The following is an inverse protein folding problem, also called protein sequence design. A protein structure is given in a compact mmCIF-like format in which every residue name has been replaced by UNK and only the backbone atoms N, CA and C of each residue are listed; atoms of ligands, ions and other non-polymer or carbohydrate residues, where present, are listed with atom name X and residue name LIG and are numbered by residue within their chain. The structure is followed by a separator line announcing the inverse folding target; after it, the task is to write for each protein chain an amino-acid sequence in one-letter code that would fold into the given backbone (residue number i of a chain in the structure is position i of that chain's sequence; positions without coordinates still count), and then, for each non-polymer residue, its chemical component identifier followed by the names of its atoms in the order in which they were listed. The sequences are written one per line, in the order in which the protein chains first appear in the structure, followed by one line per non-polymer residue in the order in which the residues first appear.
data_IF_361629717001
#
_entry.id   IF_361629717001
#
_cell.length_a   1.000
_cell.length_b   1.000
_cell.length_c   1.000
_cell.angle_alpha   90.00
_cell.angle_beta   90.00
_cell.angle_gamma   90.00
#
_symmetry.space_group_name_H-M   'P 1'
#
loop_
_entity.id
_entity.type
_entity.pdbx_description
1 polymer ?
#
# COMPACT_ATOMS: atom_id res chain seq x y z
N UNK A 1 4.95 -9.69 -4.70
CA UNK A 1 5.07 -8.44 -4.65
C UNK A 1 4.44 -7.91 -5.08
N UNK A 2 3.74 -7.28 -4.18
CA UNK A 2 2.17 -6.69 -4.74
C UNK A 2 2.87 -5.52 -5.30
N UNK A 3 2.84 -5.26 -6.23
CA UNK A 3 3.43 -4.21 -7.52
C UNK A 3 2.36 -4.12 -8.08
N UNK A 4 1.16 -3.63 -7.63
CA UNK A 4 -0.02 -3.58 -8.91
C UNK A 4 0.41 -2.00 -9.51
N UNK A 5 0.86 -1.17 -9.08
CA UNK A 5 1.20 -0.06 -9.96
C UNK A 5 2.34 -0.55 -10.92
N UNK A 6 3.38 -0.76 -10.46
CA UNK A 6 4.32 -1.03 -11.82
C UNK A 6 4.15 -2.34 -12.27
N UNK A 7 3.05 -3.28 -12.14
CA UNK A 7 2.53 -4.77 -12.99
C UNK A 7 1.38 -3.93 -14.36
N UNK A 8 1.10 -2.76 -13.50
CA UNK A 8 0.36 -2.07 -14.26
C UNK A 8 0.91 -1.41 -15.43
N UNK A 9 2.05 -0.90 -15.41
CA UNK A 9 2.97 -0.11 -15.78
C UNK A 9 3.47 -0.74 -16.90
N UNK A 10 4.20 -1.67 -16.76
CA UNK A 10 4.90 -2.63 -17.55
C UNK A 10 3.77 -3.35 -18.84
N UNK A 11 2.56 -3.68 -18.21
CA UNK A 11 1.25 -3.95 -19.34
C UNK A 11 1.00 -3.24 -19.81
N UNK A 12 1.06 -2.10 -19.68
CA UNK A 12 0.18 -1.21 -20.07
C UNK A 12 1.55 -0.31 -21.53
N UNK A 13 2.73 -0.39 -20.82
CA UNK A 13 4.00 -0.43 -21.46
C UNK A 13 4.33 -1.09 -22.91
N UNK A 14 4.06 -2.38 -22.35
CA UNK A 14 4.02 -3.64 -23.49
C UNK A 14 2.99 -3.28 -24.54
N UNK A 15 1.73 -2.86 -24.75
CA UNK A 15 0.70 -2.74 -25.20
C UNK A 15 0.92 -1.61 -26.22
N UNK A 16 2.09 -0.75 -25.46
CA UNK A 16 2.09 0.93 -26.31
C UNK A 16 3.59 0.81 -26.93
N UNK A 17 4.44 -0.15 -27.06
CA UNK A 17 5.64 -0.44 -27.46
C UNK A 17 4.89 -1.17 -28.83
N UNK A 18 4.18 -1.88 -28.83
CA UNK A 18 3.67 -2.63 -29.96
C UNK A 18 3.11 -2.00 -30.73
N UNK A 19 2.42 -1.01 -30.55
CA UNK A 19 1.57 0.32 -31.41
C UNK A 19 2.73 1.59 -31.99
N UNK A 20 3.97 1.46 -31.13
CA UNK A 20 5.11 2.48 -31.60
C UNK A 20 6.08 1.97 -33.09
N UNK A 21 6.30 3.59 -33.44
CA UNK A 21 6.80 2.92 -35.09
C UNK A 21 8.16 3.76 -34.84
N UNK A 22 8.29 4.77 -34.06
CA UNK A 22 9.84 5.40 -33.55
C UNK A 22 10.75 4.31 -33.21
N UNK A 23 11.71 3.79 -33.86
CA UNK A 23 12.92 2.96 -33.68
C UNK A 23 13.32 3.82 -32.26
N UNK A 24 13.29 4.51 -32.36
CA UNK A 24 14.11 5.41 -31.15
C UNK A 24 13.63 5.14 -29.76
N UNK A 25 12.69 6.05 -29.67
CA UNK A 25 11.36 5.65 -28.70
C UNK A 25 11.45 3.99 -28.54
N UNK A 26 11.42 3.36 -29.37
CA UNK A 26 11.02 1.76 -29.22
C UNK A 26 12.10 1.39 -28.22
N UNK A 27 13.69 1.74 -28.46
CA UNK A 27 14.62 1.55 -28.19
C UNK A 27 14.65 1.53 -26.57
N UNK A 28 14.54 3.17 -26.46
CA UNK A 28 14.28 3.56 -24.83
C UNK A 28 12.80 2.71 -24.36
N UNK A 29 12.18 2.45 -24.81
CA UNK A 29 10.79 2.07 -23.96
C UNK A 29 11.05 0.58 -23.61
N UNK A 30 12.16 -0.48 -24.57
CA UNK A 30 12.59 -1.67 -23.99
C UNK A 30 13.44 -1.22 -23.03
N UNK A 31 14.30 -0.13 -23.17
CA UNK A 31 15.30 0.03 -22.08
C UNK A 31 14.71 -0.33 -20.78
N UNK A 32 13.60 0.86 -20.65
CA UNK A 32 12.58 1.38 -19.95
C UNK A 32 11.50 0.43 -18.78
N UNK A 33 11.34 -0.46 -19.86
CA UNK A 33 10.52 -1.92 -19.39
C UNK A 33 11.34 -2.87 -18.43
N UNK A 34 12.35 -2.63 -19.39
CA UNK A 34 13.62 -3.95 -18.44
C UNK A 34 14.18 -3.44 -16.49
N UNK A 35 14.08 -1.86 -16.75
CA UNK A 35 14.58 -0.80 -15.68
C UNK A 35 13.30 -0.68 -14.53
N UNK A 36 11.69 -1.41 -15.20
CA UNK A 36 10.55 -1.10 -14.09
C UNK A 36 10.67 -2.06 -13.50
N UNK A 37 11.39 -3.22 -13.77
CA UNK A 37 11.05 -4.85 -13.11
C UNK A 37 12.09 -4.62 -12.03
N UNK A 38 13.24 -4.37 -11.76
CA UNK A 38 13.91 -4.03 -10.52
C UNK A 38 13.41 -3.25 -9.85
N UNK A 39 12.83 -1.67 -9.69
CA UNK A 39 12.23 -0.89 -9.13
C UNK A 39 11.63 -1.16 -7.94
N UNK A 40 12.53 -0.72 -6.77
CA UNK A 40 11.38 -0.90 -4.93
C UNK A 40 10.94 0.15 -4.24
N UNK A 41 11.20 1.29 -5.03
CA UNK A 41 10.77 2.86 -4.56
C UNK A 41 10.25 3.26 -5.80
N UNK A 42 8.64 4.26 -5.21
CA UNK A 42 8.05 5.26 -5.62
C UNK A 42 9.18 6.21 -6.36
N UNK A 43 10.51 6.94 -5.72
CA UNK A 43 11.47 7.79 -5.95
C UNK A 43 11.96 7.25 -7.21
N UNK A 44 12.69 6.12 -7.15
CA UNK A 44 13.39 5.28 -8.21
C UNK A 44 12.33 5.30 -10.17
N UNK A 45 10.91 5.15 -9.55
CA UNK A 45 10.46 5.14 -10.46
C UNK A 45 9.85 6.41 -10.99
N UNK A 46 10.25 7.68 -10.30
CA UNK A 46 9.76 8.87 -10.90
C UNK A 46 11.45 9.56 -11.54
N UNK A 47 12.58 8.88 -11.21
CA UNK A 47 13.52 9.52 -11.73
C UNK A 47 13.93 8.37 -13.00
N UNK A 48 13.37 7.44 -13.03
CA UNK A 48 13.53 6.57 -14.53
C UNK A 48 12.48 6.85 -15.45
N UNK A 49 11.20 7.16 -15.16
CA UNK A 49 10.40 7.73 -15.79
C UNK A 49 11.08 9.42 -16.20
N UNK A 50 11.41 10.15 -15.67
CA UNK A 50 11.84 11.69 -15.87
C UNK A 50 13.31 11.48 -16.88
N UNK A 51 14.15 10.49 -16.64
CA UNK A 51 15.00 10.11 -17.43
C UNK A 51 14.39 9.85 -18.82
N UNK A 52 13.54 9.22 -18.97
CA UNK A 52 12.64 8.80 -19.86
C UNK A 52 12.69 9.89 -20.69
N UNK A 53 11.75 10.71 -20.34
CA UNK A 53 11.00 11.86 -21.16
C UNK A 53 11.95 12.48 -21.32
N UNK A 54 13.02 13.21 -20.40
CA UNK A 54 14.20 13.90 -20.89
C UNK A 54 14.92 13.14 -22.25
N UNK A 55 15.25 12.13 -22.43
CA UNK A 55 15.73 11.41 -23.41
C UNK A 55 15.41 11.41 -24.92
N UNK A 56 13.79 11.56 -24.67
CA UNK A 56 12.48 11.54 -25.85
C UNK A 56 12.00 12.64 -26.63
N UNK A 57 12.66 13.67 -25.63
CA UNK A 57 12.56 15.39 -26.21
C UNK A 57 10.93 15.38 -26.17
N UNK A 58 10.36 16.62 -27.22
CA UNK A 58 9.18 16.54 -27.55
C UNK A 58 8.22 16.07 -28.29
N UNK A 59 8.44 14.36 -28.61
CA UNK A 59 7.82 13.61 -29.21
C UNK A 59 6.34 13.62 -28.93
N UNK A 60 5.07 13.49 -29.51
CA UNK A 60 3.86 13.59 -29.40
C UNK A 60 3.15 12.14 -29.56
N UNK A 61 3.75 10.87 -29.26
CA UNK A 61 3.33 9.75 -29.34
C UNK A 61 2.75 8.99 -28.28
N UNK A 62 1.83 8.41 -28.37
CA UNK A 62 0.83 8.11 -27.34
C UNK A 62 1.62 7.41 -26.17
N UNK A 63 3.05 6.54 -26.66
CA UNK A 63 3.67 6.33 -25.23
C UNK A 63 4.56 7.46 -24.89
N UNK A 64 4.92 8.58 -25.04
CA UNK A 64 5.48 9.74 -24.56
C UNK A 64 4.28 10.65 -23.90
N UNK A 65 3.45 10.56 -24.42
CA UNK A 65 2.20 11.15 -23.68
C UNK A 65 1.55 10.42 -22.22
N UNK A 66 1.63 8.56 -22.22
CA UNK A 66 1.22 7.97 -21.39
C UNK A 66 2.45 7.55 -20.27
N UNK A 67 3.52 8.04 -20.49
CA UNK A 67 4.94 8.51 -19.96
C UNK A 67 4.69 9.76 -18.97
N UNK A 68 4.60 10.65 -19.65
CA UNK A 68 4.39 12.29 -19.28
C UNK A 68 3.20 11.87 -18.26
N UNK A 69 1.79 11.25 -18.67
CA UNK A 69 0.80 10.98 -17.48
C UNK A 69 1.03 10.62 -16.30
N UNK A 70 2.17 9.48 -16.31
CA UNK A 70 2.51 8.43 -15.04
C UNK A 70 3.88 9.19 -14.15
N UNK A 71 4.18 10.14 -15.09
CA UNK A 71 5.42 11.15 -14.27
C UNK A 71 4.30 12.59 -13.60
N UNK A 72 3.22 12.85 -13.79
CA UNK A 72 2.07 13.61 -12.91
C UNK A 72 1.50 12.86 -12.20
N UNK A 73 1.01 11.68 -12.28
CA UNK A 73 0.67 10.63 -11.35
C UNK A 73 1.48 10.53 -9.75
N UNK A 74 2.64 10.07 -10.56
CA UNK A 74 3.61 9.49 -9.30
C UNK A 74 3.84 11.23 -8.79
N UNK A 75 4.40 12.22 -9.09
CA UNK A 75 4.34 13.32 -8.36
C UNK A 75 3.16 14.00 -7.33
N UNK A 76 2.54 13.71 -8.21
CA UNK A 76 0.55 13.92 -7.45
C UNK A 76 0.51 13.14 -6.30
N UNK A 77 1.06 11.83 -6.06
CA UNK A 77 1.08 10.63 -5.48
C UNK A 77 1.82 11.30 -4.23
N UNK A 78 3.14 11.23 -4.42
CA UNK A 78 4.63 12.14 -3.62
C UNK A 78 4.34 12.87 -2.85
N UNK A 79 3.40 13.94 -3.84
CA UNK A 79 2.97 15.29 -2.56
C UNK A 79 1.86 15.27 -1.72
N UNK A 80 1.06 14.30 -2.25
CA UNK A 80 0.10 14.00 -0.99
C UNK A 80 0.56 13.32 0.04
N UNK A 81 1.40 12.06 -0.17
CA UNK A 81 2.19 11.30 0.69
C UNK A 81 2.89 12.67 1.78
N UNK A 82 3.75 13.49 1.28
CA UNK A 82 4.28 14.42 1.58
C UNK A 82 3.32 15.36 2.76
N UNK A 83 2.66 15.29 2.32
CA UNK A 83 0.98 16.32 2.96
C UNK A 83 0.86 15.63 4.25
N UNK A 84 0.44 14.38 4.14
CA UNK A 84 -0.32 13.62 4.83
C UNK A 84 0.91 13.23 5.92
N UNK A 85 1.62 13.29 5.82
CA UNK A 85 2.76 12.84 7.19
C UNK A 85 3.20 13.72 7.59
N UNK A 86 3.36 14.83 6.82
CA UNK A 86 3.66 16.21 7.44
C UNK A 86 2.35 16.52 8.45
N UNK A 87 0.96 16.40 8.84
CA UNK A 87 0.10 16.45 9.15
C UNK A 87 -0.05 15.19 10.33
N UNK A 88 0.10 14.21 10.12
CA UNK A 88 0.12 12.72 10.58
C UNK A 88 0.78 12.78 12.29
N UNK A 89 1.90 13.72 12.94
CA UNK A 89 1.89 13.85 14.09
C UNK A 89 0.67 14.48 14.94
N UNK A 90 0.31 15.44 14.01
CA UNK A 90 -0.75 16.80 14.53
C UNK A 90 -1.94 15.68 15.14
N UNK A 91 -2.57 15.01 14.48
CA UNK A 91 -3.91 14.17 14.42
C UNK A 91 -4.03 13.72 15.76
N UNK A 92 -4.88 13.67 16.52
CA UNK A 92 -5.04 12.96 17.95
C UNK A 92 -5.74 11.65 17.76
N UNK A 93 -4.44 10.44 18.51
CA UNK A 93 -5.47 9.00 18.43
C UNK A 93 -5.66 8.94 19.90
N UNK A 94 -6.92 8.69 19.95
CA UNK A 94 -7.40 8.69 21.34
C UNK A 94 -6.91 6.92 21.47
N UNK A 95 -6.91 6.26 22.81
CA UNK A 95 -6.42 5.15 23.21
C UNK A 95 -7.08 3.88 22.42
N UNK A 96 -8.05 4.08 22.25
CA UNK A 96 -9.18 3.04 21.47
C UNK A 96 -8.21 2.88 19.88
N UNK A 97 -7.74 3.51 19.88
CA UNK A 97 -7.38 4.25 18.27
C UNK A 97 -6.23 3.97 17.75
N UNK A 98 -5.25 3.91 18.77
CA UNK A 98 -3.92 3.57 18.69
C UNK A 98 -3.22 2.99 17.86
N UNK A 99 -3.84 1.61 17.94
CA UNK A 99 -3.49 0.09 17.68
C UNK A 99 -3.36 0.86 15.97
N UNK A 100 -4.43 1.44 15.70
CA UNK A 100 -4.79 1.76 14.03
C UNK A 100 -3.48 2.81 13.57
N UNK A 101 -3.28 4.01 14.62
CA UNK A 101 -2.34 4.46 14.44
C UNK A 101 -0.61 3.66 13.98
N UNK A 102 -0.26 2.83 14.74
CA UNK A 102 0.55 1.93 14.96
C UNK A 102 0.96 0.98 13.64
N UNK A 103 -0.60 0.45 13.06
CA UNK A 103 -0.76 -0.23 11.82
C UNK A 103 -0.21 0.65 10.71
N UNK A 104 -0.75 2.26 10.55
CA UNK A 104 -0.15 3.35 9.12
C UNK A 104 1.30 3.60 9.72
N UNK A 105 1.67 3.69 10.74
CA UNK A 105 3.11 3.77 11.13
C UNK A 105 4.04 2.71 10.33
N UNK A 106 3.28 1.78 10.76
CA UNK A 106 3.67 0.57 9.60
C UNK A 106 3.91 0.14 8.25
N UNK A 107 3.13 0.78 8.22
CA UNK A 107 2.59 0.94 6.58
C UNK A 107 3.66 2.14 6.02
N UNK A 108 3.91 3.59 6.50
CA UNK A 108 4.33 4.09 6.22
C UNK A 108 5.79 3.97 6.16
N UNK A 109 6.33 3.15 7.41
CA UNK A 109 7.97 2.78 7.39
C UNK A 109 8.49 1.68 6.24
N UNK A 110 7.32 1.62 5.20
CA UNK A 110 7.84 0.86 4.12
C UNK A 110 7.99 1.45 2.84
N UNK A 111 9.08 1.26 2.27
CA UNK A 111 9.65 2.17 0.75
C UNK A 111 8.96 1.59 -0.47
N UNK A 112 7.73 0.42 -0.25
CA UNK A 112 7.19 -0.35 -1.41
C UNK A 112 5.44 -0.14 -1.28
N UNK A 113 4.89 0.58 -0.10
CA UNK A 113 3.67 1.07 0.21
C UNK A 113 2.84 1.50 -0.63
N UNK A 114 3.64 2.39 -1.24
CA UNK A 114 2.88 3.48 -2.43
C UNK A 114 2.60 2.58 -4.39
N UNK A 115 3.57 1.35 -4.05
CA UNK A 115 3.09 0.74 -5.39
C UNK A 115 1.75 0.28 -5.21
N UNK A 116 1.32 -0.22 -3.66
CA UNK A 116 -0.26 -0.53 -4.04
C UNK A 116 -1.56 0.11 -4.24
N UNK A 117 -2.41 -0.68 -5.09
CA UNK A 117 -3.22 -0.07 -5.58
C UNK A 117 -4.69 1.02 -4.75
N UNK A 118 -4.34 0.21 -3.34
CA UNK A 118 -4.64 1.66 -2.36
C UNK A 118 -4.23 2.33 -1.72
N UNK A 119 -2.86 2.74 -1.89
CA UNK A 119 -2.13 3.72 -1.36
C UNK A 119 -2.45 5.21 -1.40
N UNK A 120 -2.90 5.76 -3.27
CA UNK A 120 -3.61 6.79 -3.15
C UNK A 120 -4.40 7.18 -2.57
N UNK A 121 -5.87 6.32 -2.75
CA UNK A 121 -7.39 6.37 -1.55
C UNK A 121 -6.98 5.76 -0.11
N UNK A 122 -5.61 5.40 0.10
CA UNK A 122 -5.52 5.66 1.65
C UNK A 122 -4.92 6.83 2.38
N UNK A 123 -4.17 7.52 1.74
CA UNK A 123 -3.73 8.73 1.68
C UNK A 123 -4.80 10.00 1.43
N UNK A 124 -5.40 10.14 0.42
CA UNK A 124 -6.47 10.83 -0.25
C UNK A 124 -7.15 10.69 1.57
N UNK A 125 -8.11 9.80 2.18
CA UNK A 125 -8.62 9.65 3.15
C UNK A 125 -7.57 10.58 4.55
N UNK A 126 -6.60 9.74 4.79
CA UNK A 126 -5.61 10.65 5.83
C UNK A 126 -5.56 12.18 5.39
N UNK A 127 -5.73 12.75 4.09
CA UNK A 127 -5.52 14.41 4.38
C UNK A 127 -7.25 14.90 4.21
N UNK A 128 -7.87 14.18 4.49
CA UNK A 128 -9.19 14.50 4.48
C UNK A 128 -9.62 15.07 5.95
N UNK A 129 -10.50 16.54 5.61
CA UNK A 129 -10.16 17.80 6.53
C UNK A 129 -11.53 17.04 8.09
N UNK A 130 -12.43 15.84 7.61
CA UNK A 130 -12.77 15.74 8.55
C UNK A 130 -12.71 13.74 9.31
N UNK A 131 -11.27 13.63 9.33
CA UNK A 131 -10.10 12.96 9.37
C UNK A 131 -10.67 12.95 11.22
N UNK A 132 -10.04 14.13 11.52
CA UNK A 132 -9.95 14.07 13.44
C UNK A 132 -11.71 13.71 13.94
N UNK A 133 -12.61 14.33 13.36
CA UNK A 133 -13.55 14.13 13.49
C UNK A 133 -14.27 12.46 13.35
N UNK A 134 -13.57 11.60 12.62
CA UNK A 134 -13.62 10.55 12.44
C UNK A 134 -13.00 9.55 13.19
N UNK A 135 -11.50 10.32 13.46
CA UNK A 135 -10.76 9.31 14.83
C UNK A 135 -11.59 9.76 16.32
N UNK A 136 -12.32 10.17 16.73
CA UNK A 136 -12.88 10.70 17.66
C UNK A 136 -14.25 9.51 17.03
N UNK A 137 -15.28 9.70 16.58
CA UNK A 137 -16.28 8.68 16.20
C UNK A 137 -15.82 7.35 16.09
N UNK A 138 -14.47 6.58 15.88
CA UNK A 138 -13.88 5.76 16.26
C UNK A 138 -13.27 5.19 17.29
N UNK A 139 -12.86 6.30 18.21
CA UNK A 139 -12.45 5.82 19.56
C UNK A 139 -14.02 6.11 20.21
N UNK A 140 -14.62 6.44 20.44
CA UNK A 140 -16.17 6.35 21.02
C UNK A 140 -17.27 5.10 20.76
N UNK A 141 -16.71 4.78 19.28
CA UNK A 141 -17.36 3.03 19.31
C UNK A 141 -16.74 2.37 19.94
N UNK A 142 -15.80 2.30 20.76
CA UNK A 142 -14.88 1.20 20.63
C UNK A 142 -15.87 0.76 22.86
N UNK A 143 -16.07 2.23 23.05
CA UNK A 143 -16.71 2.25 24.44
C UNK A 143 -18.00 1.45 24.53
N UNK A 144 -18.92 1.35 23.53
CA UNK A 144 -20.21 0.57 23.25
C UNK A 144 -20.02 -0.84 23.72
N UNK A 145 -21.12 -1.11 24.69
CA UNK A 145 -21.00 -2.65 25.35
C UNK A 145 -21.08 -3.64 24.15
N UNK A 146 -20.82 -4.52 24.02
CA UNK A 146 -20.62 -5.62 22.82
C UNK A 146 -21.66 -6.81 23.03
N UNK A 147 -23.12 -6.23 22.07
CA UNK A 147 -24.08 -6.79 21.78
C UNK A 147 -23.65 -7.06 20.03
N UNK A 148 -24.04 -8.92 20.50
CA UNK A 148 -24.09 -9.76 19.51
C UNK A 148 -23.73 -10.15 18.08
N UNK A 149 -23.09 -11.09 17.93
CA UNK A 149 -22.69 -11.99 16.38
C UNK A 149 -22.89 -11.15 15.35
N UNK A 150 -21.94 -9.87 14.70
CA UNK A 150 -22.23 -9.47 13.95
C UNK A 150 -21.36 -10.19 12.46
N UNK A 151 -22.53 -10.31 11.44
CA UNK A 151 -21.56 -11.76 10.82
C UNK A 151 -20.49 -11.01 10.18
N UNK A 152 -19.57 -11.42 10.87
CA UNK A 152 -17.99 -11.02 10.61
C UNK A 152 -17.67 -10.97 8.90
N UNK A 153 -17.76 -10.03 8.32
CA UNK A 153 -17.05 -10.16 7.28
C UNK A 153 -15.77 -11.04 6.56
N UNK A 154 -15.38 -10.87 5.46
CA UNK A 154 -14.08 -11.03 4.44
C UNK A 154 -13.13 -11.34 5.52
N UNK A 155 -13.14 -10.07 6.18
CA UNK A 155 -11.69 -9.82 7.12
C UNK A 155 -11.10 -10.90 7.76
N UNK A 156 -12.32 -11.79 8.62
CA UNK A 156 -12.02 -12.79 9.73
C UNK A 156 -11.36 -13.90 8.81
N UNK A 157 -11.82 -14.56 7.73
CA UNK A 157 -11.21 -15.65 7.05
C UNK A 157 -9.47 -15.76 7.08
N UNK A 158 -9.02 -14.56 6.97
CA UNK A 158 -7.51 -14.24 6.95
C UNK A 158 -6.67 -14.57 8.44
N UNK A 159 -5.79 -15.33 8.29
CA UNK A 159 -5.43 -16.08 9.57
C UNK A 159 -4.01 -15.40 9.77
N UNK A 160 -3.36 -14.44 8.81
CA UNK A 160 -2.05 -13.92 9.26
C UNK A 160 -2.63 -12.40 9.90
N UNK A 161 -3.89 -11.68 9.68
CA UNK A 161 -4.60 -10.69 10.39
C UNK A 161 -4.95 -10.84 11.89
N UNK A 162 -4.87 -12.22 12.11
CA UNK A 162 -5.92 -12.38 13.44
C UNK A 162 -5.51 -12.15 14.83
N UNK A 163 -4.27 -11.78 15.01
CA UNK A 163 -3.28 -11.26 16.21
C UNK A 163 -2.87 -9.89 16.07
N UNK A 164 -2.08 -10.15 15.20
CA UNK A 164 -0.98 -8.62 15.27
C UNK A 164 -2.55 -7.47 15.38
N UNK A 165 -3.45 -7.19 14.52
CA UNK A 165 -4.17 -5.72 14.34
C UNK A 165 -5.59 -6.42 14.72
N UNK A 166 -5.54 -7.29 15.67
CA UNK A 166 -7.65 -7.99 16.25
C UNK A 166 -7.99 -6.49 16.81
N UNK A 167 -7.59 -5.41 17.02
CA UNK A 167 -8.17 -3.97 17.40
C UNK A 167 -8.48 -3.49 16.33
N UNK A 168 -7.96 -3.18 15.14
CA UNK A 168 -8.26 -2.40 14.35
C UNK A 168 -9.23 -3.21 13.38
N UNK A 169 -9.21 -4.75 13.27
CA UNK A 169 -10.54 -5.74 12.46
C UNK A 169 -11.80 -4.72 13.76
N UNK A 170 -11.64 -5.04 14.92
CA UNK A 170 -12.80 -5.10 15.76
C UNK A 170 -13.58 -3.48 15.43
N UNK A 171 -12.24 -2.63 14.88
CA UNK A 171 -12.81 -1.10 14.98
C UNK A 171 -13.65 -0.99 13.38
N UNK A 172 -13.10 -1.72 12.69
CA UNK A 172 -13.83 -2.12 11.58
C UNK A 172 -15.14 -2.72 12.00
N UNK A 173 -15.30 -3.64 12.48
CA UNK A 173 -16.45 -4.66 12.71
C UNK A 173 -17.33 -4.24 13.34
N UNK A 174 -17.01 -3.21 14.32
CA UNK A 174 -17.97 -2.32 15.35
C UNK A 174 -18.57 -1.25 14.39
N UNK A 175 -17.76 -0.63 13.44
CA UNK A 175 -18.34 0.37 12.37
C UNK A 175 -19.20 0.12 11.35
N UNK A 176 -18.76 -1.59 10.87
CA UNK A 176 -19.77 -2.18 10.05
C UNK A 176 -21.04 -2.73 10.57
N UNK A 177 -21.37 -2.85 11.93
CA UNK A 177 -22.46 -3.10 12.65
C UNK A 177 -23.65 -2.41 12.56
N UNK A 178 -23.55 -0.89 12.43
CA UNK A 178 -24.99 -0.13 11.86
C UNK A 178 -24.44 0.49 10.98
N UNK A 179 -23.50 0.50 9.74
CA UNK A 179 -23.36 1.07 8.80
C UNK A 179 -24.47 1.72 8.26
N UNK A 180 -23.74 2.76 7.41
CA UNK A 180 -25.01 3.85 6.88
C UNK A 180 -24.35 4.89 6.38
N UNK A 181 -24.13 4.05 4.87
CA UNK A 181 -23.27 5.55 3.77
C UNK A 181 -23.86 6.89 3.50
N UNK A 182 -24.63 7.44 4.53
CA UNK A 182 -25.30 8.74 4.47
C UNK A 182 -24.74 8.88 5.90
N UNK A 183 -23.75 8.10 6.49
CA UNK A 183 -23.19 8.88 7.39
C UNK A 183 -21.90 8.82 7.30
N UNK A 184 -21.46 10.43 6.56
CA UNK A 184 -19.78 10.57 5.83
C UNK A 184 -18.78 10.30 6.76
N UNK A 185 -19.22 9.78 8.50
CA UNK A 185 -18.01 9.46 9.27
C UNK A 185 -17.49 8.45 9.44
N UNK A 186 -19.34 7.33 9.41
CA UNK A 186 -18.81 5.58 9.35
C UNK A 186 -18.59 5.30 7.73
N UNK A 187 -18.76 5.91 6.77
CA UNK A 187 -17.95 5.66 4.75
C UNK A 187 -16.51 6.15 5.29
N UNK A 188 -15.85 7.15 6.07
CA UNK A 188 -14.70 7.56 5.79
C UNK A 188 -13.88 6.88 6.80
N UNK A 189 -14.42 5.94 8.31
CA UNK A 189 -13.60 5.42 9.05
C UNK A 189 -13.61 3.91 7.99
N UNK A 190 -14.69 3.61 7.81
CA UNK A 190 -15.16 2.26 6.40
C UNK A 190 -13.77 2.20 5.44
N UNK A 191 -13.55 3.28 4.59
CA UNK A 191 -12.96 3.29 3.60
C UNK A 191 -11.15 3.43 4.01
N UNK A 192 -11.01 4.35 5.23
CA UNK A 192 -10.00 4.30 5.78
C UNK A 192 -9.13 3.18 6.48
N UNK A 193 -9.82 2.26 7.88
CA UNK A 193 -9.76 1.01 7.97
C UNK A 193 -9.56 -0.43 7.37
N UNK A 194 -10.49 -0.22 5.92
CA UNK A 194 -10.56 -1.35 4.79
C UNK A 194 -8.73 -1.07 3.87
N UNK A 195 -8.73 0.27 3.69
CA UNK A 195 -7.61 0.43 2.79
C UNK A 195 -6.30 0.18 3.57
N UNK A 196 -6.36 0.55 4.83
CA UNK A 196 -4.60 0.24 6.00
C UNK A 196 -4.47 -1.01 6.15
N UNK A 197 -5.81 -1.48 5.91
CA UNK A 197 -6.06 -3.12 6.27
C UNK A 197 -5.62 -4.15 5.41
N UNK A 198 -5.97 -3.88 4.40
CA UNK A 198 -5.42 -4.30 3.30
C UNK A 198 -4.19 -4.38 2.41
N UNK A 199 -3.77 -3.23 2.31
CA UNK A 199 -2.54 -2.95 2.49
C UNK A 199 -1.44 -3.48 3.01
N UNK A 200 -1.99 -3.54 4.45
CA UNK A 200 -1.10 -4.33 5.35
C UNK A 200 -0.84 -5.59 5.18
N UNK A 201 -1.96 -6.06 4.76
CA UNK A 201 -2.15 -7.75 5.02
C UNK A 201 -1.72 -8.58 3.68
N UNK A 202 -1.65 -7.64 2.53
CA UNK A 202 -0.94 -7.52 1.23
C UNK A 202 0.97 -7.57 1.41
N UNK A 203 1.19 -6.36 2.32
CA UNK A 203 2.73 -6.29 1.87
C UNK A 203 3.47 -7.22 3.32
N UNK A 204 2.51 -7.75 4.20
CA UNK A 204 2.81 -9.00 4.98
C UNK A 204 2.83 -10.58 4.72
N UNK A 205 2.19 -10.78 3.69
CA UNK A 205 1.64 -11.85 3.10
C UNK A 205 2.78 -12.28 2.35
N UNK A 206 3.45 -11.63 1.46
CA UNK A 206 4.92 -11.22 0.80
C UNK A 206 5.90 -11.57 1.38
N UNK A 207 5.93 -11.25 2.88
CA UNK A 207 7.27 -11.51 3.78
C UNK A 207 6.91 -12.76 3.87
N UNK A 208 6.07 -14.03 4.32
CA UNK A 208 5.77 -15.44 4.82
C UNK A 208 6.12 -16.18 3.83
N UNK A 209 6.06 -15.78 2.20
CA UNK A 209 6.65 -16.51 0.72
C UNK A 209 7.77 -16.41 0.45
N UNK A 210 8.49 -15.77 1.23
CA UNK A 210 10.47 -15.63 1.25
C UNK A 210 10.55 -16.85 2.01
N UNK A 211 11.45 -17.99 1.41
CA UNK A 211 12.07 -18.73 2.26
C UNK A 211 13.09 -18.07 3.29
N UNK A 212 12.79 -18.61 4.66
CA UNK A 212 14.43 -18.03 5.30
C UNK A 212 15.27 -19.47 5.26
N UNK A 213 16.72 -18.67 4.75
CA UNK A 213 17.94 -19.34 4.43
C UNK A 213 17.78 -20.47 6.14
N UNK A 214 17.76 -21.80 5.16
CA UNK A 214 17.71 -22.82 6.23
C UNK A 214 19.16 -22.59 6.80
N UNK A 215 19.33 -22.46 8.20
CA UNK A 215 20.78 -22.35 9.01
C UNK A 215 20.62 -23.85 8.84
N UNK A 216 22.33 -24.08 8.14
CA UNK A 216 22.61 -25.44 7.67
C UNK A 216 22.78 -25.79 9.34
N UNK A 217 22.50 -26.37 9.98
CA UNK A 217 22.69 -27.67 10.94
C UNK A 217 23.66 -28.32 10.95
N UNK A 218 25.23 -27.91 11.45
CA UNK A 218 26.22 -28.61 11.11
C UNK A 218 26.04 -29.90 12.16
N UNK A 219 26.12 -30.63 11.03
CA UNK A 219 25.98 -32.50 11.87
C UNK A 219 27.32 -32.34 12.29
N UNK A 220 27.48 -31.87 13.64
CA UNK A 220 28.46 -32.49 14.28
C UNK A 220 28.14 -33.33 15.17
N UNK A 221 28.43 -34.48 13.64
CA UNK A 221 29.07 -35.59 14.62
C UNK A 221 29.60 -35.77 16.01
N UNK A 222 29.55 -36.31 16.98
CA UNK A 222 30.54 -37.00 17.92
C UNK A 222 29.66 -38.12 18.87
N UNK A 223 30.16 -39.13 18.30
CA UNK A 223 30.47 -40.46 18.78
C UNK A 223 30.52 -40.50 20.57
N UNK A 224 29.94 -41.00 21.13
CA UNK A 224 30.35 -41.67 22.64
C UNK A 224 30.72 -42.75 22.49
N UNK A 225 32.20 -43.00 22.70
CA UNK A 225 33.34 -44.08 23.20
C UNK A 225 33.04 -44.33 24.41
N UNK A 226 32.52 -45.75 24.83
CA UNK A 226 32.26 -45.76 26.32
C UNK A 226 33.62 -46.69 26.66
N UNK A 227 34.42 -46.37 27.60
CA UNK A 227 35.15 -47.41 27.86
C UNK A 227 34.94 -48.11 29.56
#
# INVERSE_FOLDING_TARGET
MVSDLLDNYIHRLRLLINQESNKEILSFAKELLTQLRSLTSISSLQHTLTRFSASIGSSVSPLTVQIITWEKELQELQCLEKTVLAKFPAFYFGEHVQPFKRMLEQVFARDDYLFHARAKSLLSYLNDETLQDTLNYLNDLSMGAAYSSATLGTFDQSPSLSRKHAACKYLLTKNSINFNEKNNKQTLANNLLQSALLIYQDMYKDQKLMPQPKTEENESSSQCILI
#
